data_IF_452321413501
#
_entry.id   IF_452321413501
#
_cell.length_a   1.000
_cell.length_b   1.000
_cell.length_c   1.000
_cell.angle_alpha   90.00
_cell.angle_beta   90.00
_cell.angle_gamma   90.00
#
_symmetry.space_group_name_H-M   'P 1'
#
loop_
_entity.id
_entity.type
_entity.pdbx_description
1 polymer ?
#
# COMPACT_ATOMS: atom_id res chain seq x y z
N UNK A 1 0.97 -0.58 -0.55
CA UNK A 1 -0.45 -0.37 -0.89
C UNK A 1 0.03 -0.25 -2.90
N UNK A 2 -1.64 -0.39 -3.42
CA UNK A 2 -0.84 -0.86 -4.72
C UNK A 2 -1.71 -0.04 -5.71
N UNK A 3 -2.37 1.05 -5.03
CA UNK A 3 -3.19 2.04 -6.13
C UNK A 3 -2.79 3.34 -6.11
N UNK A 4 -1.57 3.85 -6.65
CA UNK A 4 -0.65 5.29 -6.68
C UNK A 4 -0.28 4.89 -7.72
N UNK A 5 -0.34 4.12 -9.23
CA UNK A 5 1.04 3.99 -10.22
C UNK A 5 0.61 2.96 -10.99
N UNK A 6 0.64 3.14 -12.31
CA UNK A 6 0.56 2.97 -13.38
C UNK A 6 1.07 2.08 -14.06
N UNK A 7 2.92 2.19 -13.92
CA UNK A 7 4.11 1.88 -14.46
C UNK A 7 4.82 1.44 -12.90
N UNK A 8 4.91 -0.03 -12.68
CA UNK A 8 5.48 -0.91 -11.89
C UNK A 8 6.85 -0.87 -11.47
N UNK A 9 7.73 -0.64 -12.95
CA UNK A 9 9.41 -0.28 -12.97
C UNK A 9 9.75 0.48 -12.04
N UNK A 10 9.24 2.18 -12.26
CA UNK A 10 9.28 2.92 -11.26
C UNK A 10 9.61 2.41 -9.76
N UNK A 11 9.06 1.70 -8.90
CA UNK A 11 8.87 1.19 -7.84
C UNK A 11 9.72 -0.33 -7.81
N UNK A 12 9.58 -1.00 -8.52
CA UNK A 12 10.53 -2.41 -8.60
C UNK A 12 11.05 -2.53 -10.04
N UNK A 13 12.33 -1.86 -10.49
CA UNK A 13 13.25 -1.78 -11.42
C UNK A 13 13.26 -3.19 -12.04
N UNK A 14 12.33 -3.89 -13.16
CA UNK A 14 12.49 -4.85 -14.04
C UNK A 14 13.22 -4.54 -15.43
N UNK A 15 13.73 -6.08 -16.24
CA UNK A 15 13.31 -5.79 -17.58
C UNK A 15 12.04 -5.64 -18.27
N UNK A 16 11.15 -6.19 -17.72
CA UNK A 16 10.06 -6.24 -18.23
C UNK A 16 9.28 -5.04 -17.59
N UNK A 17 8.54 -4.81 -18.88
CA UNK A 17 7.57 -3.73 -18.44
C UNK A 17 6.31 -4.03 -17.89
N UNK A 18 6.10 -3.88 -16.76
CA UNK A 18 4.91 -3.72 -16.03
C UNK A 18 3.90 -2.74 -15.45
N UNK A 19 3.21 -2.71 -16.30
CA UNK A 19 1.56 -2.05 -16.08
C UNK A 19 0.56 -2.14 -15.67
N UNK A 20 -0.27 -1.09 -15.24
CA UNK A 20 -1.68 -1.55 -14.51
C UNK A 20 -2.86 -0.48 -14.59
N UNK A 21 -3.78 -0.97 -14.38
CA UNK A 21 -4.77 -0.21 -14.62
C UNK A 21 -4.81 0.25 -12.74
N UNK A 22 -5.63 1.72 -12.58
CA UNK A 22 -5.93 2.30 -11.32
C UNK A 22 -7.35 2.58 -11.19
N UNK A 23 -7.76 3.23 -10.11
CA UNK A 23 -8.70 3.59 -9.98
C UNK A 23 -8.38 5.20 -9.53
N UNK A 24 -9.03 6.21 -9.63
CA UNK A 24 -8.70 7.30 -8.78
C UNK A 24 -10.52 7.77 -8.35
N UNK A 25 -10.30 8.93 -7.51
CA UNK A 25 -11.62 9.34 -6.64
C UNK A 25 -12.15 10.45 -7.96
N UNK A 26 -12.83 10.85 -8.54
CA UNK A 26 -13.84 11.97 -9.21
C UNK A 26 -14.91 12.11 -8.51
N UNK A 27 -15.64 13.37 -8.57
CA UNK A 27 -16.59 13.93 -8.41
C UNK A 27 -17.06 13.03 -6.69
N UNK A 28 -16.45 12.66 -5.83
CA UNK A 28 -17.06 11.50 -4.57
C UNK A 28 -16.97 9.99 -5.38
N UNK A 29 -16.80 9.67 -6.82
CA UNK A 29 -16.52 8.57 -6.93
C UNK A 29 -15.45 7.55 -7.34
N UNK A 30 -15.32 6.23 -7.32
CA UNK A 30 -14.65 6.09 -8.13
C UNK A 30 -14.61 5.70 -9.82
N UNK A 31 -13.39 6.34 -10.38
CA UNK A 31 -13.15 6.16 -11.63
C UNK A 31 -11.75 4.59 -11.77
N UNK A 32 -12.35 3.89 -12.83
CA UNK A 32 -11.62 2.99 -13.79
C UNK A 32 -10.68 3.76 -14.54
N UNK A 33 -9.16 3.80 -14.18
CA UNK A 33 -8.64 3.96 -15.23
C UNK A 33 -7.31 2.79 -15.57
N UNK A 34 -7.79 2.55 -17.16
CA UNK A 34 -7.41 1.59 -18.05
C UNK A 34 -5.50 1.67 -17.75
N UNK A 35 -5.11 0.61 -18.17
CA UNK A 35 -4.00 0.61 -18.31
C UNK A 35 -3.16 1.52 -19.54
N UNK A 36 -2.30 2.28 -19.19
CA UNK A 36 -1.59 3.04 -20.27
C UNK A 36 -1.69 2.12 -21.22
N UNK A 37 -1.54 2.86 -23.05
CA UNK A 37 -0.77 2.03 -24.02
C UNK A 37 0.21 2.87 -24.00
N UNK A 38 1.40 2.33 -23.70
CA UNK A 38 3.01 2.72 -23.79
C UNK A 38 3.50 1.94 -24.99
N UNK A 39 4.34 3.49 -26.07
CA UNK A 39 4.90 2.81 -26.94
C UNK A 39 6.49 2.27 -26.41
N UNK A 40 6.77 1.55 -26.11
CA UNK A 40 8.46 0.93 -25.31
C UNK A 40 9.33 1.21 -26.37
N UNK A 41 9.32 2.07 -27.87
CA UNK A 41 10.45 2.45 -28.96
C UNK A 41 10.70 3.69 -28.35
N UNK A 42 9.62 4.71 -27.49
CA UNK A 42 9.27 5.93 -27.45
C UNK A 42 9.11 6.35 -26.18
N UNK A 43 10.70 5.88 -25.12
CA UNK A 43 10.42 5.73 -23.59
C UNK A 43 10.88 7.80 -23.46
N UNK A 44 11.00 8.70 -24.03
CA UNK A 44 11.46 9.76 -23.94
C UNK A 44 10.07 10.31 -23.80
N UNK A 45 8.99 10.28 -24.27
CA UNK A 45 8.08 10.71 -24.09
C UNK A 45 6.92 10.09 -23.24
N UNK A 46 7.79 8.90 -21.98
CA UNK A 46 6.73 8.05 -21.54
C UNK A 46 5.78 9.12 -20.37
N UNK A 47 6.44 10.48 -19.41
CA UNK A 47 5.67 10.99 -18.99
C UNK A 47 4.20 11.41 -19.65
N UNK A 48 4.10 11.60 -20.56
CA UNK A 48 2.76 11.92 -22.18
C UNK A 48 1.71 10.87 -21.74
N UNK A 49 2.37 9.68 -21.35
CA UNK A 49 1.26 8.42 -21.22
C UNK A 49 0.79 8.59 -19.44
N UNK A 50 1.66 8.61 -18.83
CA UNK A 50 1.50 8.14 -17.13
C UNK A 50 0.83 9.47 -16.51
N UNK A 51 -0.51 10.39 -16.85
CA UNK A 51 -1.35 10.99 -16.34
C UNK A 51 -1.43 10.90 -14.75
N UNK A 52 -1.74 9.70 -14.54
CA UNK A 52 -2.30 9.53 -13.44
C UNK A 52 -0.70 8.38 -12.77
N UNK A 53 0.27 8.70 -12.61
CA UNK A 53 1.50 8.07 -12.25
C UNK A 53 2.14 8.74 -10.83
N UNK A 54 1.96 8.46 -9.72
CA UNK A 54 2.68 9.85 -8.84
C UNK A 54 4.07 9.35 -8.56
N UNK A 55 4.86 8.21 -8.71
CA UNK A 55 5.94 8.04 -9.76
C UNK A 55 6.85 8.78 -10.38
N UNK A 56 5.97 9.51 -11.38
CA UNK A 56 6.46 9.99 -12.52
C UNK A 56 7.88 10.63 -12.16
N UNK A 57 9.14 10.59 -13.08
CA UNK A 57 10.28 11.36 -12.87
C UNK A 57 9.98 12.74 -13.13
N UNK A 58 10.91 13.26 -11.84
CA UNK A 58 10.44 14.85 -11.35
C UNK A 58 9.09 15.19 -10.63
N UNK A 59 8.55 14.26 -10.50
CA UNK A 59 7.05 14.90 -9.39
C UNK A 59 7.52 14.31 -8.34
N UNK A 60 6.51 14.77 -7.52
CA UNK A 60 6.57 14.85 -5.84
C UNK A 60 7.22 14.29 -5.41
N UNK A 61 7.41 12.67 -5.95
CA UNK A 61 8.38 11.09 -5.55
C UNK A 61 8.95 9.94 -6.41
N UNK A 62 8.69 11.40 -7.93
CA UNK A 62 9.99 10.49 -8.68
C UNK A 62 11.34 10.13 -8.69
N UNK A 63 11.80 9.51 -9.48
CA UNK A 63 13.00 9.95 -9.66
C UNK A 63 13.22 11.29 -10.05
N UNK A 64 14.71 11.75 -9.94
CA UNK A 64 15.07 12.89 -10.76
C UNK A 64 15.62 12.86 -11.97
N UNK A 65 15.50 13.35 -13.31
CA UNK A 65 15.54 12.75 -14.28
C UNK A 65 16.66 13.73 -14.96
N UNK A 66 16.88 15.11 -14.34
CA UNK A 66 17.73 16.12 -14.67
C UNK A 66 18.89 16.33 -13.14
N UNK A 67 20.08 15.90 -13.83
CA UNK A 67 21.09 16.36 -12.77
C UNK A 67 21.41 18.46 -12.99
N UNK A 68 21.03 19.15 -12.22
CA UNK A 68 21.14 20.45 -12.25
C UNK A 68 22.15 20.88 -11.28
N UNK A 69 23.22 21.70 -11.87
CA UNK A 69 24.30 22.23 -10.73
C UNK A 69 23.56 23.61 -10.18
N UNK A 70 23.71 23.64 -8.79
CA UNK A 70 24.70 22.49 -7.57
C UNK A 70 24.39 21.45 -7.50
N UNK A 71 25.27 20.92 -7.79
CA UNK A 71 24.96 19.14 -7.74
C UNK A 71 24.23 18.55 -6.15
N UNK A 72 24.74 19.49 -5.04
CA UNK A 72 24.52 19.44 -3.76
C UNK A 72 22.47 19.42 -3.73
N UNK A 73 21.99 20.50 -4.27
CA UNK A 73 20.93 21.09 -4.59
C UNK A 73 20.43 19.55 -5.06
N UNK A 74 20.41 18.86 -5.62
CA UNK A 74 19.80 17.74 -6.56
C UNK A 74 19.90 16.65 -5.75
N UNK A 75 21.04 16.52 -5.05
CA UNK A 75 21.04 15.72 -3.93
C UNK A 75 19.98 15.66 -2.90
N UNK A 76 19.98 16.66 -2.34
CA UNK A 76 18.86 16.88 -1.14
C UNK A 76 17.56 16.88 -1.15
N UNK A 77 17.44 17.44 -2.64
CA UNK A 77 15.86 17.45 -3.50
C UNK A 77 15.82 15.70 -3.33
N UNK A 78 16.14 15.38 -4.16
CA UNK A 78 15.68 13.98 -4.43
C UNK A 78 16.19 13.08 -3.13
N UNK A 79 16.95 12.80 -2.18
CA UNK A 79 16.69 12.41 -0.99
C UNK A 79 15.35 12.64 -0.37
N UNK A 80 15.11 13.76 -0.15
CA UNK A 80 13.69 14.36 0.12
C UNK A 80 12.29 13.88 -0.22
N UNK A 81 12.95 13.62 -1.83
CA UNK A 81 11.29 13.48 -2.70
C UNK A 81 11.01 12.02 -2.86
N UNK A 82 12.36 11.02 -2.53
CA UNK A 82 12.62 9.39 -2.91
C UNK A 82 11.63 9.04 -2.05
N UNK A 83 10.58 7.95 -2.12
CA UNK A 83 9.99 8.08 -0.87
C UNK A 83 10.75 6.26 0.17
N UNK A 84 11.35 6.11 -1.25
CA UNK A 84 12.18 5.02 -0.12
C UNK A 84 13.26 5.64 0.46
N UNK A 85 13.98 6.61 0.48
CA UNK A 85 15.23 6.93 0.63
C UNK A 85 14.69 7.79 2.20
N UNK A 86 13.64 8.83 2.14
CA UNK A 86 12.78 9.07 3.05
C UNK A 86 12.03 8.29 3.83
N UNK A 87 11.16 7.38 3.33
CA UNK A 87 11.18 6.59 4.25
C UNK A 87 11.94 5.81 5.23
N UNK A 88 13.07 5.31 5.20
CA UNK A 88 14.55 4.90 5.47
C UNK A 88 15.12 6.01 6.32
N UNK A 89 15.11 6.80 6.02
CA UNK A 89 15.44 8.63 7.06
C UNK A 89 14.83 8.50 7.78
N UNK A 90 13.45 8.20 7.76
CA UNK A 90 12.40 8.45 9.00
C UNK A 90 12.54 6.97 10.36
N UNK A 91 12.97 6.08 9.52
CA UNK A 91 12.77 4.48 9.89
C UNK A 91 11.17 4.15 10.15
N UNK A 92 11.28 4.23 9.09
CA UNK A 92 9.44 3.97 8.78
C UNK A 92 9.49 2.71 7.50
N UNK A 93 8.28 2.11 7.30
CA UNK A 93 7.57 1.42 6.30
C UNK A 93 7.90 2.07 5.10
N UNK A 94 8.06 2.04 3.98
CA UNK A 94 7.91 2.42 2.77
C UNK A 94 6.84 2.83 2.24
N UNK A 95 5.64 2.19 3.03
CA UNK A 95 4.30 2.18 2.34
C UNK A 95 3.60 3.06 3.50
N UNK A 96 4.26 3.73 4.42
CA UNK A 96 3.60 4.71 5.98
C UNK A 96 2.82 5.67 5.56
N UNK A 97 3.65 6.38 4.79
CA UNK A 97 3.46 7.84 4.50
C UNK A 97 2.55 8.11 3.45
N UNK A 98 1.93 6.99 2.98
CA UNK A 98 0.65 6.54 1.83
C UNK A 98 -0.56 6.34 2.56
N UNK A 99 -0.39 6.52 4.03
CA UNK A 99 -1.36 6.15 4.71
C UNK A 99 -1.59 7.66 5.38
N UNK A 100 -0.93 8.62 5.20
CA UNK A 100 -1.30 9.73 5.95
C UNK A 100 -2.46 10.32 5.35
N UNK A 101 -3.23 11.40 6.35
CA UNK A 101 -4.29 12.28 5.59
C UNK A 101 -3.61 13.42 5.09
N UNK A 102 -4.41 13.74 3.71
CA UNK A 102 -3.65 14.78 2.71
C UNK A 102 -2.83 14.51 2.01
N UNK A 103 -2.17 13.45 1.83
CA UNK A 103 -1.39 12.38 1.18
C UNK A 103 -1.09 13.02 -0.33
N UNK A 104 -0.56 13.90 -0.88
CA UNK A 104 -0.98 14.15 -2.63
C UNK A 104 -1.30 13.06 -3.38
N UNK A 105 -0.60 12.03 -3.49
CA UNK A 105 -0.97 10.65 -4.08
C UNK A 105 -2.37 10.32 -4.06
N UNK A 106 -3.16 10.92 -3.35
CA UNK A 106 -4.49 10.70 -2.87
C UNK A 106 -4.56 8.74 -2.10
N UNK A 107 -3.79 8.66 -1.58
CA UNK A 107 -3.70 6.84 -1.59
C UNK A 107 -4.63 6.63 -0.64
N UNK A 108 -4.59 7.27 0.53
CA UNK A 108 -5.56 6.66 1.53
C UNK A 108 -7.20 6.90 1.46
N UNK A 109 -7.53 8.19 0.58
CA UNK A 109 -8.31 8.18 0.61
C UNK A 109 -9.33 6.91 -0.70
N UNK A 110 -8.52 7.20 -1.61
CA UNK A 110 -8.19 5.71 -2.48
C UNK A 110 -8.55 4.48 -2.46
N UNK A 111 -7.64 4.20 -1.73
CA UNK A 111 -7.81 2.66 -0.62
C UNK A 111 -9.02 2.17 -0.01
N UNK A 112 -9.34 3.44 1.03
CA UNK A 112 -10.34 3.39 1.85
C UNK A 112 -11.75 3.74 0.65
N UNK A 113 -11.92 4.66 -0.37
CA UNK A 113 -13.18 4.41 -1.10
C UNK A 113 -12.92 2.80 -1.58
N UNK A 114 -12.21 2.54 -2.52
CA UNK A 114 -12.45 0.80 -3.11
C UNK A 114 -12.99 0.12 -2.42
N UNK A 115 -12.69 0.15 -0.30
CA UNK A 115 -12.77 -1.12 0.36
C UNK A 115 -14.23 -0.37 0.81
N UNK A 116 -14.55 0.67 0.66
CA UNK A 116 -15.85 1.11 0.70
C UNK A 116 -16.86 0.79 -0.25
N UNK A 117 -16.30 0.67 -1.34
CA UNK A 117 -17.23 0.21 -2.86
C UNK A 117 -17.95 -1.00 -2.61
N UNK A 118 -16.27 -1.99 -2.43
CA UNK A 118 -16.49 -3.28 -2.59
C UNK A 118 -17.57 -3.59 -0.85
N UNK A 119 -17.44 -2.99 -0.06
CA UNK A 119 -18.12 -3.35 1.40
C UNK A 119 -19.80 -3.44 0.78
N UNK A 120 -20.01 -1.99 0.54
CA UNK A 120 -21.55 -1.73 0.04
C UNK A 120 -21.97 -2.23 -0.87
N UNK A 121 -21.27 -2.90 -2.03
CA UNK A 121 -21.69 -3.72 -3.41
C UNK A 121 -21.81 -5.40 -2.94
N UNK A 122 -20.85 -5.96 -1.99
CA UNK A 122 -20.90 -7.04 -1.26
C UNK A 122 -23.00 -7.32 -0.63
N UNK A 123 -23.04 -5.90 0.47
CA UNK A 123 -23.89 -6.23 1.22
C UNK A 123 -25.18 -5.65 0.18
N UNK A 124 -25.22 -4.76 -0.54
CA UNK A 124 -26.40 -5.02 -2.04
C UNK A 124 -26.36 -6.30 -2.15
N UNK A 125 -25.43 -7.57 -2.54
CA UNK A 125 -25.85 -8.51 -3.01
C UNK A 125 -26.55 -9.51 -1.87
N UNK A 126 -26.40 -9.18 -0.93
CA UNK A 126 -27.03 -10.13 -0.05
C UNK A 126 -25.38 -11.23 0.75
N UNK A 127 -24.54 -10.35 0.48
CA UNK A 127 -23.15 -11.50 0.87
C UNK A 127 -22.45 -10.35 1.99
N UNK A 128 -21.88 -11.09 3.11
CA UNK A 128 -21.03 -10.81 4.28
C UNK A 128 -19.70 -10.52 3.51
N UNK A 129 -19.69 -9.30 3.44
CA UNK A 129 -18.05 -8.67 3.17
C UNK A 129 -16.99 -8.67 4.32
N UNK A 130 -16.09 -9.44 4.23
CA UNK A 130 -15.01 -9.51 4.92
C UNK A 130 -13.26 -8.33 4.27
N UNK A 131 -13.29 -7.89 5.15
CA UNK A 131 -12.50 -6.78 4.61
C UNK A 131 -10.88 -7.28 5.70
N UNK A 132 -9.85 -7.34 5.29
CA UNK A 132 -8.93 -7.74 5.81
C UNK A 132 -7.19 -6.76 5.80
N UNK A 133 -6.64 -6.87 6.43
CA UNK A 133 -5.11 -6.24 6.53
C UNK A 133 -4.15 -7.19 6.72
N UNK A 134 -3.32 -7.60 5.73
CA UNK A 134 -2.04 -8.82 5.93
C UNK A 134 -1.16 -7.59 5.86
N UNK A 135 -0.14 -8.09 7.41
CA UNK A 135 1.19 -7.61 8.07
C UNK A 135 2.22 -7.97 6.86
N UNK A 136 3.51 -7.08 6.40
CA UNK A 136 4.48 -7.41 6.51
C UNK A 136 5.74 -7.29 7.70
N UNK A 137 6.44 -8.19 7.89
CA UNK A 137 7.39 -8.50 9.19
C UNK A 137 8.01 -7.11 9.43
N UNK A 138 7.98 -5.61 8.30
CA UNK A 138 8.60 -4.80 8.68
C UNK A 138 7.41 -3.55 9.42
N UNK A 139 6.04 -3.86 9.29
CA UNK A 139 5.11 -3.43 9.99
C UNK A 139 5.04 -3.76 11.31
N UNK A 140 5.42 -4.99 11.90
CA UNK A 140 5.96 -5.54 13.22
C UNK A 140 6.76 -4.74 13.57
N UNK A 141 8.25 -4.64 13.01
CA UNK A 141 9.06 -3.70 13.47
C UNK A 141 8.54 -2.69 13.82
N UNK A 142 8.20 -1.82 13.02
CA UNK A 142 7.30 -0.58 12.87
C UNK A 142 6.76 -0.61 14.17
N UNK A 143 5.94 -1.59 14.67
CA UNK A 143 4.53 -1.61 15.78
C UNK A 143 5.65 -1.40 17.09
N UNK A 144 7.07 -1.80 17.23
CA UNK A 144 7.33 -2.77 18.61
C UNK A 144 7.93 -1.44 18.95
N UNK A 145 8.84 -0.78 18.09
CA UNK A 145 9.17 0.78 18.17
C UNK A 145 8.49 2.01 18.69
N UNK A 146 6.69 1.58 18.03
CA UNK A 146 6.14 2.78 17.67
C UNK A 146 4.46 2.77 18.90
N UNK A 147 4.96 1.35 18.88
CA UNK A 147 2.96 0.95 19.20
C UNK A 147 2.00 1.73 18.54
N UNK A 148 2.04 1.99 17.13
CA UNK A 148 1.25 2.34 16.20
C UNK A 148 1.80 1.41 14.55
N UNK A 149 0.51 0.85 14.19
CA UNK A 149 0.84 -0.05 12.61
C UNK A 149 0.79 1.09 11.95
N UNK A 150 1.49 0.86 10.79
CA UNK A 150 1.88 1.67 9.25
C UNK A 150 0.47 2.36 8.79
N UNK A 151 -0.54 1.61 8.65
CA UNK A 151 -1.88 1.46 8.30
C UNK A 151 -2.84 2.05 8.98
N UNK A 152 -2.67 2.51 10.57
CA UNK A 152 -3.31 2.49 11.28
C UNK A 152 -4.65 3.53 10.87
N UNK A 153 -4.47 4.87 10.19
CA UNK A 153 -4.73 5.82 9.73
C UNK A 153 -6.29 5.38 8.87
N UNK A 154 -5.90 4.24 7.79
CA UNK A 154 -6.77 3.58 7.12
C UNK A 154 -8.22 2.65 8.08
N UNK A 155 -7.38 1.81 9.39
CA UNK A 155 -8.17 1.56 9.76
C UNK A 155 -9.40 2.51 10.35
N UNK A 156 -9.03 3.58 11.33
CA UNK A 156 -9.45 4.00 12.15
C UNK A 156 -10.52 5.07 10.99
N UNK A 157 -10.39 5.16 9.74
CA UNK A 157 -10.67 5.90 8.80
C UNK A 157 -12.04 4.80 8.45
N UNK A 158 -11.63 3.68 8.14
CA UNK A 158 -13.46 2.54 8.22
C UNK A 158 -14.02 1.95 9.06
N UNK A 159 -13.12 2.05 10.53
CA UNK A 159 -14.30 1.78 11.68
C UNK A 159 -14.83 3.04 11.88
N UNK A 160 -14.39 4.42 11.65
CA UNK A 160 -15.56 5.61 11.93
C UNK A 160 -16.68 5.58 10.89
N UNK A 161 -16.50 4.35 9.98
CA UNK A 161 -17.69 5.12 9.06
C UNK A 161 -18.57 3.31 9.32
N UNK A 162 -18.36 2.82 10.50
CA UNK A 162 -19.04 1.34 10.95
C UNK A 162 -18.27 0.02 10.02
N UNK A 163 -17.20 0.23 8.76
CA UNK A 163 -17.07 -0.46 7.84
C UNK A 163 -16.38 -1.80 8.86
N UNK A 164 -16.14 -2.89 9.54
CA UNK A 164 -15.46 -3.60 10.49
C UNK A 164 -13.98 -4.29 9.15
N UNK A 165 -12.81 -3.85 9.49
CA UNK A 165 -11.45 -4.91 9.64
C UNK A 165 -11.10 -5.47 10.22
N UNK A 166 -10.79 -6.65 9.74
CA UNK A 166 -9.82 -7.73 10.56
C UNK A 166 -8.61 -7.65 10.16
N UNK A 167 -7.86 -6.91 10.91
CA UNK A 167 -6.32 -6.90 11.19
C UNK A 167 -5.26 -7.58 11.52
N UNK A 168 -4.80 -8.90 10.46
CA UNK A 168 -3.62 -9.77 11.31
C UNK A 168 -2.75 -9.63 11.99
N UNK A 169 -2.66 -8.35 12.30
CA UNK A 169 -1.13 -7.98 12.97
C UNK A 169 -1.28 -7.74 14.43
N UNK A 170 -2.02 -7.33 15.52
CA UNK A 170 -1.65 -7.96 16.80
C UNK A 170 -2.40 -9.02 16.74
N UNK A 171 -3.87 -10.18 16.42
CA UNK A 171 -3.40 -11.06 16.47
C UNK A 171 -2.65 -12.50 16.59
N UNK A 172 -1.44 -12.11 14.95
CA UNK A 172 -0.09 -12.92 15.31
C UNK A 172 0.93 -12.34 16.28
N UNK A 173 0.84 -11.30 16.39
CA UNK A 173 1.80 -10.63 17.30
C UNK A 173 1.35 -11.50 18.84
N UNK A 174 0.03 -11.65 19.03
CA UNK A 174 -0.68 -12.79 20.38
C UNK A 174 -0.47 -14.18 20.26
N UNK A 175 -0.16 -14.66 19.17
CA UNK A 175 -0.07 -16.21 18.88
C UNK A 175 1.72 -16.82 19.14
N UNK A 176 2.32 -15.44 18.25
CA UNK A 176 4.25 -15.38 18.17
C UNK A 176 4.57 -14.70 18.06
N UNK A 177 5.49 -15.08 19.84
CA UNK A 177 6.30 -13.46 20.41
C UNK A 177 7.38 -13.42 19.02
N UNK A 178 7.50 -14.09 18.15
CA UNK A 178 9.09 -14.14 17.23
C UNK A 178 8.59 -13.93 15.87
N UNK A 179 7.78 -13.02 15.89
CA UNK A 179 7.29 -12.39 14.38
C UNK A 179 8.16 -12.78 13.03
N UNK A 180 9.27 -12.64 13.42
CA UNK A 180 10.60 -12.51 12.42
C UNK A 180 10.65 -14.06 11.60
N UNK A 181 10.45 -15.10 12.77
CA UNK A 181 10.21 -16.59 12.43
C UNK A 181 8.95 -16.87 11.59
N UNK A 182 8.00 -15.98 11.63
CA UNK A 182 6.86 -16.12 10.30
C UNK A 182 6.94 -15.79 9.09
N UNK A 183 8.25 -15.15 8.82
CA UNK A 183 8.75 -14.79 7.57
C UNK A 183 10.14 -15.29 6.83
N UNK A 184 10.18 -15.81 5.78
CA UNK A 184 12.08 -16.23 5.00
C UNK A 184 12.45 -15.10 5.16
N UNK A 185 12.45 -13.64 4.78
CA UNK A 185 12.82 -12.87 4.78
C UNK A 185 12.10 -11.30 5.02
N UNK A 186 12.60 -10.26 5.83
CA UNK A 186 11.49 -9.49 6.13
C UNK A 186 10.79 -8.59 5.28
N UNK A 187 11.44 -8.83 3.65
CA UNK A 187 10.75 -8.10 2.51
C UNK A 187 9.79 -9.04 1.64
N UNK A 188 10.02 -10.07 2.04
CA UNK A 188 8.96 -10.95 1.66
C UNK A 188 7.85 -11.49 2.36
N UNK A 189 7.01 -12.67 1.53
CA UNK A 189 5.52 -12.92 2.14
C UNK A 189 5.94 -13.65 3.11
N UNK A 190 4.49 -13.78 4.22
CA UNK A 190 5.20 -14.73 5.14
C UNK A 190 5.57 -16.38 4.50
N UNK A 191 5.94 -16.89 5.81
CA UNK A 191 6.61 -19.06 5.14
C UNK A 191 5.34 -19.26 5.60
N UNK A 192 5.86 -20.72 5.79
CA UNK A 192 4.92 -22.18 5.42
C UNK A 192 3.81 -21.33 7.41
N UNK A 193 5.02 -21.49 8.34
CA UNK A 193 4.86 -20.98 9.53
C UNK A 193 3.48 -20.04 9.69
N UNK A 194 3.91 -18.38 9.41
CA UNK A 194 3.05 -17.40 9.20
C UNK A 194 1.89 -17.84 8.03
N UNK A 195 1.68 -18.19 7.29
CA UNK A 195 0.08 -18.63 7.17
C UNK A 195 -0.54 -19.65 7.81
N UNK A 196 0.11 -20.67 8.37
CA UNK A 196 -0.45 -21.46 9.38
C UNK A 196 -1.05 -20.66 10.97
N UNK A 197 -0.18 -19.88 11.46
CA UNK A 197 -0.73 -18.78 11.71
C UNK A 197 -1.30 -17.84 12.04
N UNK A 198 -1.83 -16.95 10.39
CA UNK A 198 -2.98 -16.58 9.70
C UNK A 198 -3.99 -17.90 9.81
N UNK A 199 -3.75 -18.25 9.33
CA UNK A 199 -5.35 -19.84 9.52
C UNK A 199 -5.36 -19.76 10.54
N UNK A 200 -5.05 -19.73 11.70
CA UNK A 200 -5.51 -20.12 13.17
C UNK A 200 -6.35 -18.80 13.82
N UNK A 201 -5.47 -18.16 14.01
CA UNK A 201 -6.29 -16.40 14.11
C UNK A 201 -7.27 -16.26 13.34
N UNK A 202 -7.22 -16.30 12.03
CA UNK A 202 -8.45 -16.02 11.35
C UNK A 202 -9.58 -16.99 11.29
N UNK A 203 -9.41 -17.96 11.88
CA UNK A 203 -10.41 -19.15 12.15
C UNK A 203 -11.06 -18.67 13.26
N UNK A 204 -10.63 -18.50 13.92
CA UNK A 204 -10.90 -18.12 15.35
C UNK A 204 -11.62 -17.12 15.79
N UNK A 205 -11.21 -16.00 14.64
CA UNK A 205 -12.09 -14.53 14.57
C UNK A 205 -13.28 -14.85 13.72
N UNK A 206 -13.24 -16.14 12.57
CA UNK A 206 -14.62 -16.07 12.16
C UNK A 206 -15.96 -17.05 12.93
N UNK A 207 -15.26 -18.09 13.48
CA UNK A 207 -15.85 -18.61 14.65
C UNK A 207 -16.39 -17.18 15.91
N UNK A 208 -15.91 -16.43 15.93
CA UNK A 208 -16.09 -15.51 17.18
C UNK A 208 -16.95 -14.33 16.41
N UNK A 209 -17.26 -13.92 15.00
CA UNK A 209 -18.21 -13.31 14.42
C UNK A 209 -19.30 -14.36 13.41
N UNK A 210 -19.63 -16.02 13.77
CA UNK A 210 -20.73 -16.44 13.50
C UNK A 210 -20.61 -17.05 12.13
N UNK A 211 -19.36 -16.70 11.35
CA UNK A 211 -19.33 -17.39 10.57
C UNK A 211 -18.82 -18.90 10.69
N UNK A 212 -19.19 -19.77 10.46
CA UNK A 212 -19.29 -21.13 10.63
C UNK A 212 -18.64 -21.87 9.17
N UNK A 213 -18.20 -22.88 9.03
CA UNK A 213 -18.28 -23.98 8.13
C UNK A 213 -19.69 -24.64 7.66
#
# INVERSE_FOLDING_TARGET
MRNVNQLRNLIYPNHQLSIKPRYIIKNKKLVYIPMPIIDVHNLAGIKNYLFHEYFIPDGDSGIVSTLSFPFTQTLVNFTISHFHLNASLRGQPRHKSFYNYGHSSNALATTKKIMETFYDEAKARGQRPLLTIIPTCRDFEYYESRRELPYQNLINTLTKQGIPVFDFALPMLAYEDDYHSLYGLCSTHPNKKGYHVMAQVFMAYLNKVGIKK
#
